data_IF_447424786788
#
_entry.id   IF_447424786788
#
_cell.length_a   1.000
_cell.length_b   1.000
_cell.length_c   1.000
_cell.angle_alpha   90.00
_cell.angle_beta   90.00
_cell.angle_gamma   90.00
#
_symmetry.space_group_name_H-M   'P 1'
#
loop_
_entity.id
_entity.type
_entity.pdbx_description
1 polymer ?
#
# COMPACT_ATOMS: atom_id res chain seq x y z
N UNK A 1 -74.63 1.70 -40.75
CA UNK A 1 -74.25 2.76 -39.68
C UNK A 1 -72.51 2.00 -39.28
N UNK A 2 -71.85 1.80 -40.19
CA UNK A 2 -70.53 1.45 -39.36
C UNK A 2 -69.47 1.95 -38.32
N UNK A 3 -69.44 1.54 -37.23
CA UNK A 3 -68.39 1.59 -36.05
C UNK A 3 -67.25 1.74 -36.40
N UNK A 4 -66.29 3.10 -36.71
CA UNK A 4 -65.40 3.44 -36.52
C UNK A 4 -64.42 2.58 -35.55
N UNK A 5 -63.84 1.68 -34.92
CA UNK A 5 -62.44 1.48 -33.94
C UNK A 5 -61.40 2.40 -34.51
N UNK A 6 -61.34 3.20 -33.30
CA UNK A 6 -60.05 3.91 -33.29
C UNK A 6 -59.00 3.14 -32.36
N UNK A 7 -58.43 2.49 -32.86
CA UNK A 7 -56.98 1.91 -32.03
C UNK A 7 -56.07 3.21 -31.84
N UNK A 8 -56.06 3.45 -30.12
CA UNK A 8 -54.65 4.59 -29.93
C UNK A 8 -53.67 3.57 -29.97
N UNK A 9 -52.63 4.31 -30.65
CA UNK A 9 -51.16 3.91 -30.72
C UNK A 9 -50.44 3.95 -29.59
N UNK A 10 -50.12 2.33 -28.84
CA UNK A 10 -49.58 2.50 -27.45
C UNK A 10 -48.01 2.20 -28.00
N UNK A 11 -47.47 3.79 -28.95
CA UNK A 11 -45.89 3.61 -28.98
C UNK A 11 -45.30 4.39 -28.38
N UNK A 12 -45.68 4.92 -27.02
CA UNK A 12 -44.75 5.96 -25.82
C UNK A 12 -44.46 4.75 -25.00
N UNK A 13 -45.30 3.29 -24.82
CA UNK A 13 -44.94 2.63 -24.10
C UNK A 13 -43.29 1.66 -24.16
N UNK A 14 -43.57 1.58 -25.44
CA UNK A 14 -42.61 0.54 -26.22
C UNK A 14 -41.07 1.34 -26.16
N UNK A 15 -41.38 2.80 -26.65
CA UNK A 15 -40.21 3.31 -26.37
C UNK A 15 -39.69 3.77 -25.11
N UNK A 16 -39.75 3.69 -24.37
CA UNK A 16 -39.84 3.91 -22.78
C UNK A 16 -39.16 2.61 -22.60
N UNK A 17 -39.84 1.80 -22.54
CA UNK A 17 -39.08 -0.16 -22.42
C UNK A 17 -37.67 -0.10 -23.09
N UNK A 18 -37.61 0.23 -24.21
CA UNK A 18 -36.50 0.46 -25.49
C UNK A 18 -35.74 1.07 -24.88
N UNK A 19 -35.62 2.37 -23.85
CA UNK A 19 -34.77 3.14 -23.67
C UNK A 19 -34.35 2.79 -22.19
N UNK A 20 -35.08 2.49 -21.31
CA UNK A 20 -34.83 1.50 -20.30
C UNK A 20 -33.81 0.67 -20.47
N UNK A 21 -34.09 -0.31 -21.50
CA UNK A 21 -32.67 -1.70 -21.66
C UNK A 21 -32.06 -1.04 -22.36
N UNK A 22 -32.41 0.03 -23.00
CA UNK A 22 -30.50 0.53 -23.36
C UNK A 22 -29.44 1.39 -22.17
N UNK A 23 -30.56 1.74 -21.16
CA UNK A 23 -29.94 2.65 -20.13
C UNK A 23 -29.04 1.38 -19.10
N UNK A 24 -30.21 0.41 -18.90
CA UNK A 24 -29.54 -0.97 -18.37
C UNK A 24 -28.42 -1.35 -18.92
N UNK A 25 -28.33 -1.17 -20.18
CA UNK A 25 -27.00 -2.16 -20.87
C UNK A 25 -25.52 -1.12 -20.87
N UNK A 26 -25.72 0.44 -20.82
CA UNK A 26 -24.94 1.34 -20.39
C UNK A 26 -24.41 1.08 -19.37
N UNK A 27 -25.35 1.07 -18.37
CA UNK A 27 -24.94 0.56 -16.89
C UNK A 27 -24.14 -0.69 -16.46
N UNK A 28 -24.35 -1.76 -17.41
CA UNK A 28 -23.51 -2.94 -16.89
C UNK A 28 -22.23 -2.72 -18.09
N UNK A 29 -21.89 -1.75 -18.78
CA UNK A 29 -20.24 -1.72 -18.84
C UNK A 29 -19.61 -1.53 -17.68
N UNK A 30 -18.85 -2.84 -17.28
CA UNK A 30 -17.53 -2.95 -16.87
C UNK A 30 -16.98 -1.74 -17.12
N UNK A 31 -16.38 -1.01 -16.99
CA UNK A 31 -15.60 0.50 -17.29
C UNK A 31 -13.75 -0.66 -17.00
N UNK A 32 -13.43 -1.76 -17.85
CA UNK A 32 -12.57 -2.25 -18.23
C UNK A 32 -11.97 -0.71 -17.93
N UNK A 33 -10.46 -0.28 -17.18
CA UNK A 33 -9.86 0.63 -17.65
C UNK A 33 -8.84 0.42 -18.73
N UNK A 34 -8.66 1.32 -20.12
CA UNK A 34 -7.84 0.87 -21.05
C UNK A 34 -6.43 0.73 -20.41
N UNK A 35 -6.09 -0.30 -20.47
CA UNK A 35 -5.00 -1.31 -19.85
C UNK A 35 -4.07 -0.24 -21.01
N UNK A 36 -2.84 0.57 -20.09
CA UNK A 36 -1.98 1.23 -20.09
C UNK A 36 -0.88 0.81 -20.66
N UNK A 37 -0.07 2.08 -21.27
CA UNK A 37 1.17 1.66 -21.97
C UNK A 37 2.24 1.76 -20.83
N UNK A 38 3.10 0.92 -20.37
CA UNK A 38 3.51 0.39 -19.41
C UNK A 38 4.94 -0.16 -19.43
N UNK A 39 6.00 0.50 -18.62
CA UNK A 39 7.64 -0.38 -18.87
C UNK A 39 7.42 -1.09 -17.82
N UNK A 40 7.94 -2.61 -17.45
CA UNK A 40 8.25 -2.65 -15.65
C UNK A 40 9.69 -3.29 -15.82
N UNK A 41 10.46 -2.95 -15.09
CA UNK A 41 11.83 -2.80 -14.71
C UNK A 41 11.47 -3.63 -13.44
N UNK A 42 11.70 -4.67 -13.39
CA UNK A 42 12.19 -5.83 -12.57
C UNK A 42 13.62 -6.05 -12.06
N UNK A 43 13.60 -5.19 -10.39
CA UNK A 43 15.22 -5.66 -9.83
C UNK A 43 15.24 -7.28 -9.29
N UNK A 44 16.02 -7.66 -9.75
CA UNK A 44 16.13 -9.14 -9.19
C UNK A 44 17.27 -9.13 -7.89
N UNK A 45 18.24 -8.32 -8.01
CA UNK A 45 18.79 -8.57 -6.62
C UNK A 45 17.87 -7.80 -5.22
N UNK A 46 17.11 -6.80 -5.61
CA UNK A 46 16.10 -6.14 -4.36
C UNK A 46 14.73 -7.26 -4.34
N UNK A 47 14.47 -7.72 -5.48
CA UNK A 47 13.08 -8.48 -5.57
C UNK A 47 11.79 -7.37 -5.47
N UNK A 48 11.97 -6.03 -6.75
CA UNK A 48 11.28 -5.18 -6.64
C UNK A 48 10.63 -4.98 -7.93
N UNK A 49 9.60 -4.86 -8.70
CA UNK A 49 9.48 -4.34 -9.95
C UNK A 49 9.06 -2.68 -9.33
N UNK A 50 9.47 -2.24 -10.71
CA UNK A 50 8.93 -0.60 -10.97
C UNK A 50 8.24 -0.69 -12.60
N UNK A 51 7.05 -0.03 -12.18
CA UNK A 51 6.49 0.53 -12.98
C UNK A 51 6.13 1.71 -13.35
N UNK A 52 6.35 1.92 -15.00
CA UNK A 52 6.89 3.65 -15.55
C UNK A 52 5.91 3.54 -16.70
N UNK A 53 5.36 4.87 -16.75
CA UNK A 53 5.07 5.46 -17.86
C UNK A 53 6.23 6.19 -18.74
N UNK A 54 5.09 6.14 -20.08
CA UNK A 54 5.86 7.44 -20.92
C UNK A 54 6.04 8.99 -20.04
N UNK A 55 7.13 9.72 -19.91
CA UNK A 55 6.94 11.30 -19.80
C UNK A 55 6.64 12.39 -20.91
N UNK A 56 7.08 13.23 -20.68
CA UNK A 56 6.70 14.22 -21.79
C UNK A 56 7.47 14.13 -22.87
N UNK A 57 8.74 13.49 -22.89
CA UNK A 57 9.66 13.21 -23.67
C UNK A 57 8.99 11.93 -24.80
N UNK A 58 8.34 10.90 -24.44
CA UNK A 58 8.18 9.81 -24.88
C UNK A 58 8.68 8.76 -24.06
N UNK A 59 9.55 8.90 -23.37
CA UNK A 59 10.46 7.73 -22.83
C UNK A 59 9.56 7.70 -21.38
N UNK A 60 10.00 6.41 -20.84
CA UNK A 60 9.35 5.31 -19.91
C UNK A 60 10.23 5.96 -18.85
N UNK A 61 9.62 7.50 -18.32
CA UNK A 61 10.81 7.74 -17.23
C UNK A 61 9.69 7.99 -15.78
N UNK A 62 8.61 8.56 -15.87
CA UNK A 62 7.69 8.78 -14.80
C UNK A 62 7.14 7.20 -14.00
N UNK A 63 8.05 6.85 -12.96
CA UNK A 63 7.90 5.48 -12.25
C UNK A 63 6.12 5.75 -11.33
N UNK A 64 5.59 5.12 -11.69
CA UNK A 64 4.33 5.17 -11.15
C UNK A 64 3.59 4.72 -9.93
N UNK A 65 4.03 3.03 -9.59
CA UNK A 65 3.93 2.13 -8.86
C UNK A 65 5.13 1.06 -8.72
N UNK A 66 5.19 0.97 -7.25
CA UNK A 66 6.43 -0.41 -7.33
C UNK A 66 5.89 -1.77 -6.67
N UNK A 67 6.05 -3.02 -6.30
CA UNK A 67 5.48 -3.73 -6.15
C UNK A 67 6.82 -4.82 -5.89
N UNK A 68 6.88 -5.67 -4.63
CA UNK A 68 7.33 -6.38 -4.05
C UNK A 68 7.48 -7.45 -4.71
N UNK A 69 8.28 -8.22 -5.26
CA UNK A 69 8.67 -9.51 -5.94
C UNK A 69 9.63 -10.79 -5.60
N UNK A 70 9.08 -11.74 -5.75
CA UNK A 70 10.51 -13.10 -5.96
C UNK A 70 10.69 -13.27 -7.09
N UNK A 71 11.89 -13.80 -7.74
CA UNK A 71 12.75 -13.80 -9.16
C UNK A 71 13.44 -14.26 -8.93
N UNK A 72 14.49 -15.61 -9.79
CA UNK A 72 15.76 -15.63 -9.75
C UNK A 72 16.48 -15.07 -10.97
N UNK A 73 17.73 -14.71 -10.91
CA UNK A 73 18.80 -14.24 -11.93
C UNK A 73 18.73 -15.52 -12.93
N UNK A 74 18.98 -16.54 -12.41
CA UNK A 74 19.08 -17.75 -13.41
C UNK A 74 17.82 -17.79 -14.53
N UNK A 75 16.88 -17.16 -14.21
CA UNK A 75 15.70 -17.79 -15.18
C UNK A 75 15.48 -16.47 -15.94
N UNK A 76 16.40 -15.42 -16.07
CA UNK A 76 16.56 -14.36 -17.21
C UNK A 76 17.99 -13.49 -17.22
N UNK A 77 17.49 -12.97 -18.38
CA UNK A 77 19.01 -12.22 -18.80
C UNK A 77 18.74 -10.63 -18.06
N UNK A 78 20.00 -10.42 -17.47
CA UNK A 78 19.82 -8.83 -16.91
C UNK A 78 20.47 -8.10 -18.53
N UNK A 79 19.59 -6.58 -18.48
CA UNK A 79 19.50 -6.10 -19.30
C UNK A 79 19.18 -5.99 -20.70
N UNK A 80 18.48 -7.24 -21.12
CA UNK A 80 17.57 -7.80 -21.88
C UNK A 80 15.92 -7.21 -21.77
N UNK A 81 15.50 -6.81 -23.30
CA UNK A 81 13.73 -6.54 -22.98
C UNK A 81 13.42 -8.09 -23.76
N UNK A 82 12.65 -8.20 -22.77
CA UNK A 82 11.11 -8.98 -22.98
C UNK A 82 9.90 -8.28 -23.21
N UNK A 83 8.83 -8.73 -23.83
CA UNK A 83 7.27 -8.18 -24.24
C UNK A 83 6.41 -9.31 -22.65
N UNK A 84 5.55 -8.80 -23.01
CA UNK A 84 4.56 -9.36 -22.42
C UNK A 84 3.57 -9.88 -23.61
N UNK A 85 3.30 -11.18 -23.47
CA UNK A 85 3.14 -12.23 -24.81
C UNK A 85 1.48 -12.64 -25.27
N UNK A 86 1.18 -13.27 -23.05
CA UNK A 86 -0.26 -13.44 -23.19
C UNK A 86 -0.60 -13.41 -21.48
N UNK A 87 -1.93 -13.98 -21.25
CA UNK A 87 -2.52 -13.21 -19.69
C UNK A 87 -3.37 -14.93 -19.59
N UNK A 88 -3.39 -14.93 -18.42
CA UNK A 88 -4.15 -15.65 -17.85
C UNK A 88 -5.16 -15.73 -16.80
N UNK A 89 -6.05 -15.79 -15.80
CA UNK A 89 -6.41 -15.69 -14.75
C UNK A 89 -5.93 -16.85 -13.71
N UNK A 90 -6.22 -18.17 -14.60
CA UNK A 90 -5.11 -18.90 -13.52
C UNK A 90 -4.08 -19.62 -14.63
N UNK A 91 -3.17 -19.91 -13.72
CA UNK A 91 -1.92 -20.71 -15.07
C UNK A 91 -1.44 -21.70 -14.26
N UNK A 92 -1.43 -22.80 -14.60
CA UNK A 92 -0.82 -24.24 -13.81
C UNK A 92 0.54 -24.32 -14.28
N UNK A 93 1.40 -24.38 -13.42
CA UNK A 93 3.14 -24.62 -12.99
C UNK A 93 3.42 -25.47 -13.54
N UNK A 94 4.84 -25.79 -13.62
CA UNK A 94 5.42 -27.28 -14.57
C UNK A 94 5.44 -28.24 -13.19
N UNK A 95 5.52 -27.77 -11.67
CA UNK A 95 5.39 -28.22 -10.60
C UNK A 95 3.97 -28.65 -10.35
N UNK A 96 2.97 -28.39 -10.99
CA UNK A 96 1.58 -29.35 -10.60
C UNK A 96 0.71 -28.23 -10.10
N UNK A 97 1.56 -27.03 -9.41
CA UNK A 97 0.93 -25.83 -9.11
C UNK A 97 -0.07 -24.63 -9.85
N UNK A 98 -0.01 -23.68 -9.14
CA UNK A 98 -1.63 -23.02 -9.80
C UNK A 98 -0.87 -21.19 -9.55
N UNK A 99 -0.81 -20.45 -10.41
CA UNK A 99 -0.99 -18.96 -9.90
C UNK A 99 -1.57 -18.21 -10.60
N UNK A 100 -2.41 -17.24 -10.03
CA UNK A 100 -3.39 -16.08 -10.31
C UNK A 100 -2.90 -14.68 -11.52
N UNK A 101 -3.42 -14.40 -12.05
CA UNK A 101 -3.01 -13.14 -13.00
C UNK A 101 -1.54 -13.55 -13.76
N UNK A 102 -1.58 -14.59 -14.58
CA UNK A 102 -0.02 -14.72 -15.04
C UNK A 102 -0.23 -13.84 -16.09
N UNK A 103 1.17 -13.25 -16.34
CA UNK A 103 1.56 -12.35 -17.04
C UNK A 103 2.13 -13.11 -18.14
N UNK A 104 2.57 -13.49 -19.21
CA UNK A 104 3.51 -14.28 -19.93
C UNK A 104 4.14 -13.59 -20.71
N UNK A 105 5.78 -13.54 -20.19
CA UNK A 105 6.46 -13.09 -20.99
C UNK A 105 7.48 -13.42 -22.46
N UNK A 106 8.13 -12.79 -22.93
CA UNK A 106 8.73 -13.78 -24.20
C UNK A 106 9.66 -14.66 -24.74
N UNK A 107 9.97 -15.15 -23.18
CA UNK A 107 10.87 -16.23 -22.24
C UNK A 107 10.14 -17.10 -21.84
N UNK A 108 9.19 -17.21 -21.98
CA UNK A 108 8.03 -18.24 -20.95
C UNK A 108 7.70 -18.08 -19.95
N UNK A 109 8.56 -17.43 -19.05
CA UNK A 109 8.40 -16.93 -17.81
C UNK A 109 7.36 -16.32 -17.50
N UNK A 110 6.66 -16.27 -16.22
CA UNK A 110 5.61 -15.61 -16.21
C UNK A 110 5.47 -14.40 -15.06
N UNK A 111 5.12 -13.27 -14.72
CA UNK A 111 5.04 -12.36 -13.89
C UNK A 111 3.33 -12.49 -13.43
N UNK A 112 3.43 -13.50 -12.11
CA UNK A 112 2.39 -13.71 -11.56
C UNK A 112 1.66 -13.89 -9.73
N UNK A 113 0.42 -14.20 -9.21
CA UNK A 113 0.88 -14.36 -8.10
C UNK A 113 1.74 -15.27 -8.00
N UNK A 114 1.85 -15.61 -5.78
CA UNK A 114 2.26 -16.43 -5.38
C UNK A 114 1.53 -17.86 -5.41
N UNK A 115 2.05 -19.03 -5.21
CA UNK A 115 1.66 -20.15 -5.43
C UNK A 115 0.18 -20.88 -4.68
N UNK A 116 -0.78 -21.66 -5.61
CA UNK A 116 -1.30 -22.40 -5.09
C UNK A 116 -1.40 -23.82 -5.45
N UNK A 117 -1.69 -24.43 -4.48
CA UNK A 117 -1.75 -25.96 -4.26
C UNK A 117 -3.29 -26.87 -5.79
N UNK A 118 -4.05 -25.89 -5.87
CA UNK A 118 -5.29 -26.10 -6.64
C UNK A 118 -5.41 -25.02 -7.46
N UNK A 119 -6.37 -24.73 -8.39
CA UNK A 119 -7.14 -23.53 -8.91
C UNK A 119 -7.95 -23.16 -7.99
N UNK A 120 -7.53 -22.87 -7.02
CA UNK A 120 -8.97 -22.21 -5.70
C UNK A 120 -7.75 -21.09 -5.48
N UNK A 121 -8.44 -20.22 -4.58
CA UNK A 121 -7.99 -18.71 -3.53
C UNK A 121 -8.02 -19.20 -2.54
N UNK A 122 -8.72 -20.67 -2.04
CA UNK A 122 -8.55 -20.30 -0.53
C UNK A 122 -7.32 -22.01 -0.40
N UNK A 123 -6.31 -22.27 -1.38
CA UNK A 123 -5.44 -23.52 -1.54
C UNK A 123 -4.11 -22.43 -1.71
N UNK A 124 -3.98 -21.34 -0.85
CA UNK A 124 -2.30 -20.82 -1.26
C UNK A 124 -1.58 -21.29 -0.68
N UNK A 125 -0.32 -21.90 -0.89
CA UNK A 125 0.91 -22.12 -0.35
C UNK A 125 1.80 -20.81 0.70
N UNK A 126 1.09 -21.27 1.60
CA UNK A 126 1.95 -20.04 2.57
C UNK A 126 3.43 -19.94 2.45
N UNK A 127 4.33 -20.91 2.31
CA UNK A 127 5.83 -21.03 2.25
C UNK A 127 5.74 -20.49 1.67
N UNK A 128 5.36 -20.37 -0.10
CA UNK A 128 5.87 -19.80 -1.28
C UNK A 128 5.10 -18.46 -1.32
N UNK A 129 4.09 -17.90 -0.51
CA UNK A 129 3.73 -16.52 -0.19
C UNK A 129 4.53 -15.57 0.55
N UNK A 130 4.94 -16.60 1.59
CA UNK A 130 5.94 -16.17 2.83
C UNK A 130 7.27 -15.65 1.76
N UNK A 131 7.79 -15.96 1.08
CA UNK A 131 9.14 -16.28 0.01
C UNK A 131 9.06 -14.81 -0.65
N UNK A 132 7.82 -14.35 -1.07
CA UNK A 132 7.40 -12.99 -1.71
C UNK A 132 8.76 -11.72 -1.02
N UNK A 133 9.58 -11.39 -1.91
CA UNK A 133 10.48 -10.23 -1.63
C UNK A 133 11.76 -10.72 -0.69
N UNK A 134 11.89 -12.12 -0.41
CA UNK A 134 13.05 -12.51 -0.02
C UNK A 134 13.40 -13.85 -0.44
N UNK A 135 12.66 -14.25 -1.11
CA UNK A 135 13.08 -15.76 -1.93
C UNK A 135 13.65 -15.41 -3.18
N UNK A 136 14.63 -15.96 -3.97
CA UNK A 136 15.51 -15.81 -5.35
C UNK A 136 15.41 -17.46 -5.90
N UNK A 137 14.85 -18.20 -5.33
CA UNK A 137 14.96 -19.64 -6.17
C UNK A 137 13.76 -19.99 -6.49
N UNK A 138 12.84 -19.29 -7.83
CA UNK A 138 11.78 -19.38 -8.06
C UNK A 138 11.87 -19.55 -9.78
N UNK A 139 10.69 -19.95 -10.42
CA UNK A 139 10.94 -20.37 -11.58
C UNK A 139 10.02 -19.14 -12.67
N UNK A 140 9.58 -18.45 -11.83
CA UNK A 140 8.55 -17.17 -12.58
C UNK A 140 9.11 -15.67 -11.42
N UNK A 141 8.31 -14.85 -11.69
CA UNK A 141 8.21 -13.70 -10.83
C UNK A 141 7.06 -13.66 -10.01
N UNK A 142 6.67 -13.74 -8.97
CA UNK A 142 6.18 -14.13 -7.84
C UNK A 142 5.37 -12.70 -6.46
N UNK A 143 4.38 -12.22 -6.67
CA UNK A 143 3.93 -11.19 -6.21
C UNK A 143 2.72 -11.61 -5.15
N UNK A 144 2.15 -11.12 -4.47
CA UNK A 144 0.79 -11.47 -3.83
C UNK A 144 -0.15 -11.12 -4.54
N UNK A 145 -1.51 -11.25 -4.00
CA UNK A 145 -1.96 -11.53 -5.38
C UNK A 145 -2.86 -10.25 -5.48
N UNK A 146 -3.08 -9.32 -5.07
CA UNK A 146 -3.16 -7.67 -5.38
C UNK A 146 -2.30 -7.05 -6.25
N UNK A 147 -1.06 -7.18 -6.06
CA UNK A 147 -0.34 -6.77 -7.18
C UNK A 147 0.06 -7.86 -8.50
N UNK A 148 -0.04 -8.72 -8.22
CA UNK A 148 -0.62 -9.62 -9.84
C UNK A 148 -1.76 -9.06 -10.51
N UNK A 149 -2.76 -9.14 -9.54
CA UNK A 149 -3.76 -8.38 -10.07
C UNK A 149 -3.49 -7.13 -10.64
N UNK A 150 -3.08 -6.14 -9.69
CA UNK A 150 -2.95 -4.67 -11.08
C UNK A 150 -2.21 -4.83 -12.03
N UNK A 151 -1.47 -5.85 -11.92
CA UNK A 151 -0.29 -6.24 -13.67
C UNK A 151 -1.34 -6.70 -14.50
N UNK A 152 -2.03 -7.46 -14.22
CA UNK A 152 -3.16 -8.32 -15.18
C UNK A 152 -3.83 -7.47 -15.55
N UNK A 153 -4.32 -6.48 -14.59
CA UNK A 153 -5.83 -5.22 -15.35
C UNK A 153 -5.20 -4.24 -15.65
N UNK A 154 -4.14 -3.81 -16.00
CA UNK A 154 -3.52 -2.58 -16.08
C UNK A 154 -2.48 -2.81 -17.23
N UNK A 155 -1.83 -3.76 -17.16
CA UNK A 155 -1.00 -4.00 -18.41
C UNK A 155 -1.26 -4.22 -19.62
N UNK A 156 -0.86 -4.43 -20.64
CA UNK A 156 -1.41 -4.71 -21.98
C UNK A 156 -0.11 -5.67 -22.73
N UNK A 157 -0.61 -6.62 -23.73
CA UNK A 157 0.16 -7.38 -24.42
C UNK A 157 0.74 -6.78 -25.18
N UNK A 158 2.26 -6.97 -25.22
CA UNK A 158 3.16 -6.00 -26.03
C UNK A 158 3.87 -5.09 -25.13
N UNK A 159 3.47 -4.84 -23.76
CA UNK A 159 4.16 -4.19 -22.80
C UNK A 159 5.70 -4.24 -22.59
N UNK A 160 6.21 -3.29 -22.23
CA UNK A 160 8.23 -3.98 -22.14
C UNK A 160 8.31 -4.33 -20.81
N UNK A 161 9.12 -5.40 -20.60
CA UNK A 161 9.91 -5.48 -19.35
C UNK A 161 11.24 -5.84 -19.40
N UNK A 162 11.59 -5.24 -18.74
CA UNK A 162 13.24 -5.26 -18.26
C UNK A 162 13.96 -5.65 -16.78
N UNK A 163 14.80 -6.67 -16.76
CA UNK A 163 15.30 -7.14 -15.67
C UNK A 163 16.92 -6.33 -15.70
N UNK A 164 17.38 -6.53 -14.10
CA UNK A 164 18.67 -5.43 -13.64
C UNK A 164 18.46 -5.66 -12.46
N UNK A 165 20.04 -6.20 -12.12
CA UNK A 165 20.31 -6.41 -10.56
C UNK A 165 21.09 -5.16 -10.06
N UNK A 166 20.46 -4.51 -8.66
CA UNK A 166 20.62 -3.59 -8.25
C UNK A 166 20.56 -3.76 -6.69
N UNK A 167 21.47 -3.91 -5.75
CA UNK A 167 21.71 -4.29 -4.29
C UNK A 167 21.04 -2.98 -3.24
N UNK A 168 21.27 -2.38 -3.78
CA UNK A 168 21.10 -1.18 -2.54
C UNK A 168 20.48 -0.13 -3.21
N UNK A 169 19.18 0.02 -4.21
CA UNK A 169 18.85 0.75 -5.13
C UNK A 169 17.31 0.00 -5.44
N UNK A 170 16.34 -0.50 -4.75
CA UNK A 170 15.18 -1.02 -5.35
C UNK A 170 14.35 -0.22 -6.72
N UNK A 171 14.59 1.12 -6.63
CA UNK A 171 14.14 1.64 -7.92
C UNK A 171 13.45 3.37 -7.01
N UNK A 172 12.97 4.14 -7.76
CA UNK A 172 12.58 5.74 -7.15
C UNK A 172 11.55 5.19 -6.55
N UNK A 173 10.66 4.76 -6.20
CA UNK A 173 9.80 4.08 -5.34
C UNK A 173 9.72 3.86 -4.28
N UNK A 174 10.98 3.35 -4.11
CA UNK A 174 11.28 2.16 -3.09
C UNK A 174 10.43 0.85 -3.10
N UNK A 175 10.87 -0.24 -2.49
CA UNK A 175 10.60 -1.63 -2.12
C UNK A 175 9.39 -1.31 -0.88
N UNK A 176 8.00 -1.78 -1.55
CA UNK A 176 7.06 -1.86 -0.61
C UNK A 176 7.11 -3.07 0.49
N UNK A 177 6.77 -2.46 1.52
CA UNK A 177 6.94 -4.02 2.49
C UNK A 177 5.74 -5.12 2.26
N UNK A 178 6.82 -6.42 2.76
CA UNK A 178 5.82 -7.21 1.95
C UNK A 178 5.05 -8.13 3.47
N UNK A 179 3.69 -8.63 3.39
CA UNK A 179 2.90 -9.19 4.02
C UNK A 179 3.42 -10.25 4.12
N UNK A 180 3.27 -11.14 5.55
CA UNK A 180 3.56 -12.42 5.70
C UNK A 180 2.66 -13.24 6.80
N UNK A 181 2.46 -14.65 6.17
CA UNK A 181 1.56 -15.08 7.01
C UNK A 181 2.35 -15.90 8.19
N UNK A 182 2.06 -16.20 9.40
CA UNK A 182 2.58 -16.87 10.66
C UNK A 182 1.90 -18.10 11.10
N UNK A 183 2.23 -19.09 11.44
CA UNK A 183 1.29 -20.08 12.15
C UNK A 183 0.52 -19.73 12.98
N UNK A 184 0.35 -18.79 13.62
CA UNK A 184 -0.92 -18.24 14.27
C UNK A 184 -1.83 -17.11 13.32
N UNK A 185 -1.97 -17.20 12.27
CA UNK A 185 -2.57 -16.10 11.28
C UNK A 185 -3.86 -17.17 10.89
N UNK A 186 -4.96 -17.19 10.91
CA UNK A 186 -6.39 -17.62 11.10
C UNK A 186 -6.47 -17.98 9.65
N UNK A 187 -6.03 -17.76 8.75
CA UNK A 187 -6.29 -17.99 7.57
C UNK A 187 -5.41 -18.25 6.17
N UNK A 188 -4.39 -18.88 6.36
CA UNK A 188 -3.44 -19.16 6.26
C UNK A 188 -2.93 -20.13 4.26
N UNK A 189 -4.34 -20.47 4.37
CA UNK A 189 -4.63 -20.90 3.15
C UNK A 189 -5.00 -20.33 2.00
N UNK A 190 -5.44 -18.85 2.56
CA UNK A 190 -5.83 -17.64 1.68
C UNK A 190 -4.87 -16.59 1.57
N UNK A 191 -4.44 -16.18 0.21
CA UNK A 191 -3.84 -14.69 0.34
C UNK A 191 -4.69 -13.21 0.79
N UNK A 192 -3.55 -12.61 2.11
CA UNK A 192 -4.10 -11.88 2.59
C UNK A 192 -4.69 -10.20 1.50
N UNK A 193 -4.30 -10.25 0.40
CA UNK A 193 -4.33 -9.25 -0.79
C UNK A 193 -5.62 -9.68 -0.99
N UNK A 194 -5.69 -10.76 -1.41
CA UNK A 194 -6.81 -10.84 -2.87
C UNK A 194 -8.26 -10.39 -2.49
N UNK A 195 -8.24 -9.34 -3.45
CA UNK A 195 -9.79 -8.93 -3.69
C UNK A 195 -11.21 -9.79 -3.70
N UNK A 196 -11.47 -11.34 -3.75
CA UNK A 196 -12.35 -12.02 -3.74
C UNK A 196 -12.80 -11.59 -2.41
N UNK A 197 -14.45 -11.50 -2.84
CA UNK A 197 -15.45 -11.22 -1.87
C UNK A 197 -15.45 -12.11 -1.12
N UNK A 198 -15.17 -13.76 -0.55
CA UNK A 198 -15.04 -14.36 -0.22
C UNK A 198 -14.10 -14.74 1.18
N UNK A 199 -13.01 -13.77 0.70
CA UNK A 199 -11.67 -13.61 1.37
C UNK A 199 -11.75 -13.29 2.84
N UNK A 200 -11.45 -14.80 3.64
CA UNK A 200 -11.97 -14.12 5.03
C UNK A 200 -11.46 -13.12 5.96
N UNK A 201 -10.12 -12.34 5.33
CA UNK A 201 -9.30 -11.34 6.01
C UNK A 201 -10.03 -10.15 5.45
N UNK A 202 -10.91 -9.73 4.74
CA UNK A 202 -11.88 -8.77 4.28
C UNK A 202 -12.31 -8.56 5.79
N UNK A 203 -12.43 -9.01 6.73
CA UNK A 203 -13.28 -8.60 7.93
C UNK A 203 -11.79 -8.96 9.04
N UNK A 204 -10.76 -8.40 8.73
CA UNK A 204 -10.24 -8.58 9.39
C UNK A 204 -8.80 -7.17 9.48
N UNK A 205 -8.46 -6.48 10.57
CA UNK A 205 -8.18 -5.38 10.19
C UNK A 205 -6.81 -5.06 11.44
N UNK A 206 -5.71 -4.35 10.79
CA UNK A 206 -4.72 -3.77 11.85
C UNK A 206 -5.16 -3.16 13.07
N UNK A 207 -4.27 -3.21 13.70
CA UNK A 207 -4.69 -2.89 15.04
C UNK A 207 -3.41 -2.17 15.54
N UNK A 208 -4.13 -1.10 16.91
CA UNK A 208 -2.35 -0.08 17.53
C UNK A 208 -3.52 -0.57 19.29
N UNK A 209 -2.73 -0.74 20.02
CA UNK A 209 -2.66 -1.05 21.73
C UNK A 209 -1.99 -0.09 22.53
N UNK A 210 -2.39 -0.49 23.57
CA UNK A 210 -1.77 0.70 24.55
C UNK A 210 -1.65 2.23 24.52
N UNK A 211 -2.40 2.56 23.94
CA UNK A 211 -2.68 4.16 23.11
C UNK A 211 -3.66 4.49 24.56
N UNK A 212 -3.04 5.52 25.60
CA UNK A 212 -3.53 6.17 26.86
C UNK A 212 -3.46 7.79 26.08
N UNK A 213 -4.09 8.35 27.47
CA UNK A 213 -3.56 9.77 28.15
C UNK A 213 -2.52 9.84 28.67
N UNK A 214 -1.70 10.60 28.52
CA UNK A 214 -0.06 10.92 28.69
C UNK A 214 -0.43 12.23 30.17
N UNK A 215 0.48 12.22 30.74
CA UNK A 215 0.28 13.19 32.10
C UNK A 215 1.75 13.67 32.32
N UNK A 216 2.28 14.90 31.83
CA UNK A 216 3.80 15.29 32.35
C UNK A 216 3.45 16.78 33.10
N UNK A 217 4.75 17.51 33.79
CA UNK A 217 5.22 17.95 33.91
C UNK A 217 5.41 19.45 32.92
N UNK A 218 5.31 20.20 32.59
CA UNK A 218 6.01 21.16 31.59
C UNK A 218 7.58 21.24 31.41
N UNK A 219 8.63 20.51 30.46
CA UNK A 219 9.72 20.91 31.00
C UNK A 219 10.24 19.57 30.95
N UNK A 220 8.87 18.42 30.92
CA UNK A 220 9.27 17.22 31.14
C UNK A 220 9.54 16.60 29.93
N UNK A 221 10.50 15.62 29.54
CA UNK A 221 10.46 14.71 28.16
C UNK A 221 9.25 13.60 28.62
N UNK A 222 8.80 13.01 27.05
CA UNK A 222 8.25 11.68 27.49
C UNK A 222 8.32 10.50 26.06
N UNK A 223 8.48 9.54 26.36
CA UNK A 223 8.85 8.80 24.65
C UNK A 223 7.18 8.07 24.85
N UNK A 224 6.69 9.31 23.80
CA UNK A 224 5.17 9.22 23.14
C UNK A 224 5.12 7.33 22.92
N UNK A 225 5.53 6.95 22.46
CA UNK A 225 5.69 5.05 22.33
C UNK A 225 5.87 4.22 23.24
N UNK A 226 5.90 4.69 24.39
CA UNK A 226 5.70 3.87 25.60
C UNK A 226 4.58 2.68 25.62
N UNK A 227 4.79 1.70 25.73
CA UNK A 227 4.04 0.33 25.33
C UNK A 227 2.69 0.54 24.38
N UNK A 228 3.31 1.44 23.18
CA UNK A 228 2.90 1.07 21.91
C UNK A 228 2.93 0.34 21.28
N UNK A 229 2.08 -0.80 20.82
CA UNK A 229 2.30 -1.51 20.14
C UNK A 229 1.06 -1.82 18.57
N UNK A 230 1.42 -1.85 17.84
CA UNK A 230 1.21 -2.27 16.57
C UNK A 230 1.06 -3.37 15.44
N UNK A 231 -0.23 -3.97 15.24
CA UNK A 231 -0.57 -5.45 14.57
C UNK A 231 -0.73 -4.89 13.43
N UNK A 232 -0.46 -5.83 11.78
CA UNK A 232 -0.73 -5.85 10.68
C UNK A 232 -2.45 -6.98 11.36
N UNK A 233 -3.19 -7.11 10.11
CA UNK A 233 -3.89 -8.13 9.88
C UNK A 233 -3.76 -9.38 10.10
N UNK A 234 -2.64 -9.99 9.72
CA UNK A 234 -2.15 -11.54 10.10
C UNK A 234 -1.61 -11.54 11.39
N UNK A 235 -1.54 -10.69 12.59
CA UNK A 235 -1.48 -10.77 13.66
C UNK A 235 0.65 -9.89 13.94
N UNK A 236 1.15 -9.84 12.58
CA UNK A 236 2.88 -9.28 12.71
C UNK A 236 2.79 -8.03 13.47
N UNK A 237 3.87 -8.13 14.53
CA UNK A 237 4.29 -6.97 15.19
C UNK A 237 4.81 -5.91 14.18
N UNK A 238 4.01 -4.75 13.71
CA UNK A 238 4.63 -3.61 12.69
C UNK A 238 4.56 -2.19 13.67
N UNK A 239 4.78 -2.04 14.68
CA UNK A 239 5.24 -1.23 15.63
C UNK A 239 5.56 0.09 14.88
N UNK A 240 6.71 -0.19 14.14
CA UNK A 240 7.48 0.21 13.75
C UNK A 240 6.76 1.54 12.24
N UNK A 241 5.73 1.19 12.06
CA UNK A 241 5.22 1.60 11.07
C UNK A 241 4.07 2.05 11.33
N UNK A 242 4.02 2.89 13.29
CA UNK A 242 3.34 3.48 13.45
C UNK A 242 3.75 5.14 13.39
N UNK A 243 2.65 6.14 13.14
CA UNK A 243 3.36 7.43 13.01
C UNK A 243 2.72 7.98 13.84
N UNK A 244 3.07 9.20 14.76
CA UNK A 244 2.57 10.09 15.37
C UNK A 244 2.20 11.50 14.82
N UNK A 245 0.90 11.92 14.61
CA UNK A 245 0.38 13.01 14.21
C UNK A 245 -0.55 14.08 14.91
N UNK A 246 -0.28 14.89 15.15
CA UNK A 246 -0.44 16.55 15.97
C UNK A 246 0.40 17.10 16.10
N UNK A 247 0.33 18.56 16.87
CA UNK A 247 1.00 19.37 16.97
C UNK A 247 0.71 19.69 18.80
N UNK A 248 2.03 19.60 19.49
CA UNK A 248 1.73 19.73 20.75
C UNK A 248 3.64 19.73 20.97
N UNK A 249 3.40 20.72 22.62
CA UNK A 249 4.71 21.22 23.30
C UNK A 249 4.99 20.64 24.26
N UNK A 250 5.64 20.03 24.85
CA UNK A 250 6.18 19.38 26.14
C UNK A 250 6.76 20.25 27.26
N UNK A 251 6.51 21.98 26.23
CA UNK A 251 7.27 22.74 27.60
C UNK A 251 6.20 23.80 28.06
N UNK A 252 4.87 23.76 27.36
CA UNK A 252 4.12 24.75 27.33
C UNK A 252 2.80 24.16 28.00
N UNK A 253 2.13 24.69 28.97
CA UNK A 253 1.11 24.35 29.91
C UNK A 253 -0.19 24.01 28.68
N UNK A 254 -1.15 23.01 28.51
CA UNK A 254 -1.89 22.44 27.54
C UNK A 254 -2.29 20.96 27.46
N UNK A 255 -3.66 20.88 26.71
CA UNK A 255 -3.82 19.75 26.47
C UNK A 255 -3.39 19.50 24.96
N UNK A 256 -2.88 18.29 24.66
CA UNK A 256 -2.65 18.61 23.15
C UNK A 256 -3.23 16.74 22.74
N UNK A 257 -3.98 16.75 21.74
CA UNK A 257 -4.17 16.07 21.13
C UNK A 257 -3.27 15.23 20.36
N UNK A 258 -2.75 14.07 20.13
CA UNK A 258 -2.17 13.00 19.29
C UNK A 258 -2.57 11.75 18.86
N UNK A 259 -2.09 11.95 17.76
CA UNK A 259 -2.73 10.82 17.20
C UNK A 259 -1.91 9.82 16.67
N UNK A 260 -2.25 8.42 16.95
CA UNK A 260 -1.67 7.43 16.48
C UNK A 260 -1.99 6.73 15.52
N UNK A 261 -1.35 6.81 13.95
CA UNK A 261 -1.84 6.06 13.03
C UNK A 261 -0.78 5.06 12.38
N UNK A 262 -1.68 3.98 11.90
CA UNK A 262 -0.92 2.66 11.36
C UNK A 262 -1.50 2.08 10.14
N UNK A 263 -1.09 1.94 8.70
CA UNK A 263 -1.38 1.47 7.54
C UNK A 263 0.15 0.15 7.57
N UNK A 264 -0.67 -1.17 7.60
CA UNK A 264 0.02 -2.33 7.08
C UNK A 264 0.02 -2.46 5.92
N UNK A 265 0.73 -3.72 5.03
CA UNK A 265 1.37 -3.52 4.10
C UNK A 265 -0.02 -4.44 2.92
N UNK A 266 -1.11 -4.77 3.55
CA UNK A 266 -2.50 -4.58 2.84
C UNK A 266 -3.06 -3.38 2.52
N UNK A 267 -2.67 -2.22 2.71
CA UNK A 267 -3.86 -0.83 2.79
C UNK A 267 -4.20 -0.98 3.94
N UNK A 268 -4.47 -1.70 5.01
CA UNK A 268 -5.32 -1.57 6.15
C UNK A 268 -5.53 -0.80 6.90
N UNK A 269 -5.77 0.49 7.44
CA UNK A 269 -5.66 1.73 8.60
C UNK A 269 -6.43 1.02 9.16
N UNK A 270 -5.58 1.87 10.45
CA UNK A 270 -6.47 2.34 12.23
C UNK A 270 -5.75 3.54 12.54
N UNK A 271 -6.78 4.15 13.30
CA UNK A 271 -6.01 4.84 13.86
C UNK A 271 -6.60 5.62 15.50
N UNK A 272 -6.04 6.06 16.61
CA UNK A 272 -6.59 5.88 17.91
C UNK A 272 -5.84 7.44 18.36
N UNK A 273 -6.81 8.11 19.05
CA UNK A 273 -6.03 9.81 19.49
C UNK A 273 -5.75 9.43 20.79
N UNK A 274 -4.88 10.04 21.76
CA UNK A 274 -4.52 9.76 22.76
C UNK A 274 -5.07 12.00 23.33
N UNK A 275 -4.52 12.14 24.60
CA UNK A 275 -4.10 13.37 24.33
C UNK A 275 -3.03 13.73 25.94
N UNK A 276 -1.95 14.58 25.29
CA UNK A 276 -0.60 14.52 26.07
C UNK A 276 -1.26 15.70 27.32
N UNK A 277 -1.10 15.46 28.63
CA UNK A 277 -1.61 16.66 29.12
C UNK A 277 -0.50 17.27 30.19
N UNK A 278 0.10 18.80 29.78
CA UNK A 278 1.12 19.26 29.97
C UNK A 278 0.38 20.00 31.26
N UNK A 279 1.03 19.69 32.64
CA UNK A 279 0.44 20.53 33.58
C UNK A 279 1.49 21.77 34.01
N UNK A 280 1.62 22.30 34.75
CA UNK A 280 2.05 23.72 35.01
C UNK A 280 3.21 23.50 36.15
N UNK A 281 4.33 23.49 35.31
CA UNK A 281 5.53 23.22 36.59
C UNK A 281 5.39 23.98 37.79
N UNK A 282 5.60 23.28 38.77
CA UNK A 282 5.84 24.03 40.25
C UNK A 282 6.91 24.82 40.41
N UNK A 283 6.60 26.39 40.29
CA UNK A 283 7.41 27.59 40.78
C UNK A 283 8.24 26.88 41.65
N UNK A 284 9.31 26.40 41.72
CA UNK A 284 10.51 26.38 43.20
C UNK A 284 10.82 28.00 43.13
N UNK A 285 10.02 28.11 44.17
CA UNK A 285 10.61 29.78 44.94
C UNK A 285 11.86 29.57 45.36
N UNK A 286 12.86 29.87 43.93
CA UNK A 286 13.82 30.19 44.67
C UNK A 286 14.12 31.23 45.89
N UNK A 287 14.80 31.31 46.37
CA UNK A 287 14.79 32.17 47.88
C UNK A 287 16.07 33.23 47.26
N UNK A 288 16.00 34.05 47.16
CA UNK A 288 17.00 35.53 46.82
C UNK A 288 18.19 34.99 47.51
N UNK A 289 19.07 34.78 46.08
CA UNK A 289 20.59 35.12 46.26
C UNK A 289 21.10 35.44 44.84
N UNK A 290 20.99 36.60 45.04
CA UNK A 290 22.50 37.99 44.01
C UNK A 290 23.18 37.48 43.92
N UNK A 291 23.51 36.85 42.74
CA UNK A 291 24.67 36.61 41.43
C UNK A 291 24.77 37.18 40.72
N UNK A 292 25.03 38.08 40.22
CA UNK A 292 25.27 38.22 38.65
C UNK A 292 26.72 36.97 37.97
N UNK A 293 26.36 36.70 36.72
CA UNK A 293 26.81 36.16 36.01
C UNK A 293 26.72 35.70 34.49
N UNK A 294 26.80 36.96 33.89
CA UNK A 294 26.19 36.68 32.17
C UNK A 294 27.32 35.11 32.21
N UNK A 295 26.52 34.20 31.33
CA UNK A 295 27.12 32.95 30.76
C UNK A 295 26.44 33.01 29.61
N UNK A 296 27.15 33.31 28.62
CA UNK A 296 26.85 32.90 26.85
C UNK A 296 25.99 31.71 26.61
N UNK A 297 25.30 31.47 25.78
CA UNK A 297 25.36 30.10 24.92
C UNK A 297 26.42 30.10 24.18
N UNK A 298 27.13 28.71 24.38
CA UNK A 298 27.99 27.89 23.43
C UNK A 298 27.93 26.47 24.20
N UNK A 299 27.83 25.67 22.94
CA UNK A 299 28.56 24.05 23.00
C UNK A 299 27.73 23.36 23.88
N UNK A 300 26.68 22.38 23.74
CA UNK A 300 26.48 21.63 23.92
C UNK A 300 27.05 20.11 22.80
N UNK A 301 27.72 19.45 23.20
CA UNK A 301 28.94 18.57 22.27
C UNK A 301 28.20 17.58 22.00
N UNK A 302 28.35 16.91 21.25
CA UNK A 302 27.49 15.68 20.41
C UNK A 302 28.13 14.33 21.25
N UNK A 303 27.78 13.76 21.99
CA UNK A 303 27.94 12.45 22.35
C UNK A 303 26.95 11.31 21.25
N UNK A 304 27.65 10.59 20.41
CA UNK A 304 27.63 9.55 19.79
C UNK A 304 27.14 8.29 20.42
N UNK A 305 25.53 8.27 20.27
CA UNK A 305 24.69 7.09 20.55
C UNK A 305 24.11 6.59 19.23
N UNK A 306 25.00 5.13 18.87
CA UNK A 306 24.63 4.11 17.95
C UNK A 306 23.03 4.41 18.21
N UNK A 307 22.04 4.11 17.18
CA UNK A 307 21.05 3.04 16.81
C UNK A 307 19.72 3.49 17.27
N UNK A 308 18.87 4.44 17.27
CA UNK A 308 17.72 4.56 16.37
C UNK A 308 17.22 6.20 16.34
N UNK A 309 17.22 6.33 14.86
CA UNK A 309 16.58 7.25 14.29
C UNK A 309 15.35 7.46 14.55
N UNK A 310 14.84 8.62 15.66
CA UNK A 310 13.94 9.20 16.24
C UNK A 310 13.17 9.83 14.66
N UNK A 311 11.80 8.73 14.19
CA UNK A 311 10.59 9.58 13.66
C UNK A 311 10.28 10.78 14.04
N UNK A 312 10.61 11.52 13.99
CA UNK A 312 9.84 12.36 14.40
C UNK A 312 9.56 13.41 12.90
N UNK A 313 8.35 12.63 12.00
CA UNK A 313 7.86 13.96 10.75
C UNK A 313 6.89 15.10 11.69
N UNK A 314 7.64 15.94 11.23
CA UNK A 314 7.39 17.44 11.84
C UNK A 314 6.15 17.83 10.36
N UNK A 315 5.04 17.64 10.65
CA UNK A 315 3.94 18.01 10.07
C UNK A 315 3.82 19.57 9.56
N UNK A 316 4.19 19.80 8.61
CA UNK A 316 4.39 21.60 7.88
C UNK A 316 3.99 20.73 6.21
N UNK A 317 3.53 19.87 5.79
CA UNK A 317 3.10 19.39 4.48
C UNK A 317 1.95 18.79 3.83
N UNK A 318 1.50 17.97 5.23
CA UNK A 318 0.09 17.31 4.86
C UNK A 318 -1.14 17.86 4.12
N UNK A 319 -1.19 19.14 5.08
CA UNK A 319 -2.43 19.96 5.22
C UNK A 319 -2.87 20.17 3.68
N UNK A 320 -1.78 20.71 2.78
CA UNK A 320 -1.72 20.90 1.57
C UNK A 320 -2.12 20.36 0.46
N UNK A 321 -2.03 18.50 0.75
CA UNK A 321 -2.26 17.47 -0.34
C UNK A 321 -3.64 16.94 -0.43
N UNK A 322 -4.33 17.19 0.94
CA UNK A 322 -5.81 16.77 1.20
C UNK A 322 -6.45 18.38 0.55
N UNK A 323 -6.08 19.11 0.22
CA UNK A 323 -7.04 20.35 -0.27
C UNK A 323 -6.63 20.02 -2.15
N UNK A 324 -5.73 19.20 -2.50
CA UNK A 324 -5.44 19.79 -3.86
C UNK A 324 -6.10 18.14 -4.43
N UNK A 325 -6.28 17.32 -3.68
CA UNK A 325 -7.21 16.37 -4.32
C UNK A 325 -8.66 16.26 -4.55
N UNK A 326 -9.22 17.00 -3.64
CA UNK A 326 -10.36 17.43 -2.95
C UNK A 326 -10.79 18.12 -4.34
N UNK A 327 -10.06 19.28 -4.98
CA UNK A 327 -10.23 20.32 -5.52
C UNK A 327 -10.14 19.72 -7.37
N UNK A 328 -9.36 19.00 -7.73
CA UNK A 328 -9.70 18.69 -8.98
C UNK A 328 -10.42 17.17 -9.20
N UNK A 329 -11.32 16.74 -8.35
CA UNK A 329 -12.48 16.08 -8.22
C UNK A 329 -13.72 16.82 -8.45
N UNK A 330 -13.67 18.40 -8.36
CA UNK A 330 -14.64 19.70 -8.30
C UNK A 330 -14.97 20.41 -9.76
N UNK A 331 -13.73 20.47 -10.66
CA UNK A 331 -13.35 20.78 -12.27
C UNK A 331 -13.63 19.85 -13.08
N UNK A 332 -13.79 18.58 -13.42
CA UNK A 332 -14.53 17.68 -13.91
C UNK A 332 -15.58 17.26 -13.93
N UNK A 333 -16.72 18.31 -13.79
CA UNK A 333 -17.53 17.95 -14.17
C UNK A 333 -18.40 18.87 -15.34
#
# INVERSE_FOLDING_TARGET
MEKKVRIKRSSGLVGLCIMAICLVMFMNRETYAEQGDYMLKVNVASGCITVYEKGGNGEYNVAVKAFSCSTDDTIVKLDETYSITGQQEWKKMSDGTYSQYAMELSNGISICSSSYTAESKDTLDMARFNGIGSENSVENVWLCASDAKWIYENCKIGNTVVFYSEVNNPGPLGKPETIKLNNQSKFTNWDPTDSDENNPWKNSSARIEGVRDIEITAGEQTDLFQNIKGYDICGNDVTKNIIIMGSYDFNKEGTYTIMYYLKDATGSQINKSANLIVKKGKNIQSGQTDTNNTATASEISREKSNGEKMRILIGIGIAAFAVAFGIIRYTKR
#
